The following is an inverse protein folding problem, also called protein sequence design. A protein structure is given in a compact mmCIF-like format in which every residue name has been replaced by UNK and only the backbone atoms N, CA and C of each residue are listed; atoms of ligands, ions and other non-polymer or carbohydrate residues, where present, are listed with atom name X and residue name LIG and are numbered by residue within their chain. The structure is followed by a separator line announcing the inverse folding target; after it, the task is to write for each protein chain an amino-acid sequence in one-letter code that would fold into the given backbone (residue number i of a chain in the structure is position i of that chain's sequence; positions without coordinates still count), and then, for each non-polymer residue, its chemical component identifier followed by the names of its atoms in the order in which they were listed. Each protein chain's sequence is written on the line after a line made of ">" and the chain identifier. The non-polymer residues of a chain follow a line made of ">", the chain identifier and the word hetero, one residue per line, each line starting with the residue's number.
data_IF_892700174107
#
_entry.id   IF_892700174107
#
_cell.length_a   1.000
_cell.length_b   1.000
_cell.length_c   1.000
_cell.angle_alpha   90.00
_cell.angle_beta   90.00
_cell.angle_gamma   90.00
#
_symmetry.space_group_name_H-M   'P 1'
#
loop_
_entity.id
_entity.type
_entity.pdbx_description
1 polymer ?
#
# COMPACT_ATOMS: atom_id res chain seq x y z
N UNK A 1 -6.54 -28.37 20.30
CA UNK A 1 -6.63 -26.20 20.67
C UNK A 1 -5.55 -25.73 19.61
N UNK A 2 -5.93 -25.28 18.55
CA UNK A 2 -5.10 -24.24 17.90
C UNK A 2 -4.71 -22.91 18.63
N UNK A 3 -3.95 -22.66 19.74
CA UNK A 3 -3.57 -21.48 20.00
C UNK A 3 -2.48 -20.67 19.06
N UNK A 4 -3.47 -19.50 18.99
CA UNK A 4 -3.22 -18.52 17.71
C UNK A 4 -1.59 -17.82 18.69
N UNK A 5 -1.07 -17.84 17.70
CA UNK A 5 0.50 -17.72 17.87
C UNK A 5 0.45 -16.33 18.57
N UNK A 6 0.89 -15.74 19.45
CA UNK A 6 1.19 -13.92 19.69
C UNK A 6 1.90 -13.73 18.90
N UNK A 7 2.30 -12.93 17.48
CA UNK A 7 2.79 -12.46 16.55
C UNK A 7 3.29 -10.77 17.29
N UNK A 8 4.85 -10.62 17.28
CA UNK A 8 4.77 -9.21 17.76
C UNK A 8 3.93 -8.28 16.17
N UNK A 9 2.95 -7.31 16.66
CA UNK A 9 2.55 -5.98 15.87
C UNK A 9 4.04 -5.28 15.16
N UNK A 10 4.79 -5.22 15.75
CA UNK A 10 5.49 -3.74 15.56
C UNK A 10 6.71 -4.56 14.54
N UNK A 11 6.98 -4.07 13.11
CA UNK A 11 7.81 -4.57 12.72
C UNK A 11 8.98 -3.75 12.54
N UNK A 12 9.04 -2.30 12.89
CA UNK A 12 10.22 -1.27 12.92
C UNK A 12 9.78 -0.55 13.60
N UNK A 13 11.21 -0.68 14.86
CA UNK A 13 11.37 0.67 16.37
C UNK A 13 12.05 1.25 15.67
N UNK A 14 11.59 3.03 15.61
CA UNK A 14 12.47 4.29 15.37
C UNK A 14 12.21 4.66 16.54
N UNK A 15 12.33 4.43 17.59
CA UNK A 15 12.57 5.65 19.41
C UNK A 15 10.70 5.20 19.43
N UNK A 16 10.91 6.55 19.88
CA UNK A 16 9.01 6.91 19.62
C UNK A 16 7.80 6.37 18.31
N UNK A 17 8.36 6.09 17.28
CA UNK A 17 7.87 5.61 16.05
C UNK A 17 7.93 4.08 16.07
N UNK A 18 6.61 3.32 15.93
CA UNK A 18 6.52 2.24 16.23
C UNK A 18 5.48 2.06 14.46
N UNK A 19 6.46 1.40 13.31
CA UNK A 19 6.29 1.08 12.28
C UNK A 19 5.40 -0.72 12.22
N UNK A 20 4.21 -0.37 12.13
CA UNK A 20 3.00 -2.15 12.49
C UNK A 20 3.19 -2.81 10.70
N UNK A 21 2.69 -4.06 11.09
CA UNK A 21 3.11 -5.16 10.38
C UNK A 21 1.49 -4.47 9.03
N UNK A 22 0.64 -3.91 9.53
CA UNK A 22 -0.46 -3.62 8.84
C UNK A 22 -0.07 -2.61 8.10
N UNK A 23 0.71 -1.51 8.92
CA UNK A 23 1.08 -0.34 8.44
C UNK A 23 2.19 -0.68 6.81
N UNK A 24 2.69 -1.43 6.67
CA UNK A 24 3.36 -2.18 5.72
C UNK A 24 2.85 -3.10 4.70
N UNK A 25 1.81 -3.81 5.40
CA UNK A 25 0.47 -4.28 3.96
C UNK A 25 -0.11 -3.25 3.54
N UNK A 26 -0.64 -2.22 4.38
CA UNK A 26 -1.34 -1.16 3.24
C UNK A 26 -0.04 -0.62 1.96
N UNK A 27 1.25 0.13 2.32
CA UNK A 27 1.68 0.77 2.09
C UNK A 27 2.17 -0.84 0.49
N UNK A 28 2.40 -1.80 0.78
CA UNK A 28 2.78 -2.67 -0.47
C UNK A 28 0.95 -3.05 -1.13
N UNK A 29 0.19 -3.34 -0.77
CA UNK A 29 -0.64 -3.30 -1.65
C UNK A 29 -0.68 -1.85 -2.32
N UNK A 30 -0.96 -0.61 -1.98
CA UNK A 30 -0.62 0.70 -2.67
C UNK A 30 -0.08 0.33 -3.58
N UNK A 31 1.48 0.13 -3.32
CA UNK A 31 2.12 -0.07 -4.26
C UNK A 31 2.05 -0.97 -5.48
N UNK A 32 1.55 -2.29 -5.10
CA UNK A 32 1.10 -2.91 -6.08
C UNK A 32 0.20 -2.33 -6.89
N UNK A 33 -1.28 -1.77 -6.54
CA UNK A 33 -1.98 -1.46 -7.16
C UNK A 33 -1.55 -0.03 -7.90
N UNK A 34 -0.98 0.70 -7.59
CA UNK A 34 -0.14 1.80 -8.19
C UNK A 34 0.63 1.44 -9.28
N UNK A 35 1.57 -0.07 -9.18
CA UNK A 35 2.26 -0.47 -9.95
C UNK A 35 1.58 -1.14 -11.40
N UNK A 36 0.88 -2.05 -11.23
CA UNK A 36 -0.02 -2.53 -11.77
C UNK A 36 -1.24 -1.22 -13.06
N UNK A 37 -1.75 -0.41 -12.04
CA UNK A 37 -2.47 0.63 -12.86
C UNK A 37 -1.40 1.58 -14.12
N UNK A 38 -0.16 1.99 -13.24
CA UNK A 38 0.92 2.90 -14.48
C UNK A 38 1.35 1.71 -15.14
N UNK A 39 1.81 0.21 -15.18
CA UNK A 39 1.78 -0.12 -15.86
C UNK A 39 0.59 -0.27 -17.37
N UNK A 40 -0.46 -0.48 -16.54
CA UNK A 40 -2.06 -0.58 -17.86
C UNK A 40 -1.91 0.62 -18.53
N UNK A 41 -1.71 1.66 -18.20
CA UNK A 41 -1.90 3.07 -18.67
C UNK A 41 -0.38 3.27 -19.22
N UNK A 42 0.44 2.84 -19.99
CA UNK A 42 1.06 2.63 -20.84
C UNK A 42 0.69 1.84 -21.65
N UNK A 43 -0.53 1.25 -21.78
CA UNK A 43 -0.88 0.17 -22.84
C UNK A 43 -2.47 0.78 -23.44
N UNK A 44 -2.92 2.13 -22.99
CA UNK A 44 -4.07 2.85 -23.32
C UNK A 44 -4.01 4.25 -23.19
N UNK A 45 -3.84 4.72 -24.45
CA UNK A 45 -4.50 5.87 -25.08
C UNK A 45 -4.87 6.89 -24.25
N UNK A 46 -5.84 6.56 -23.68
CA UNK A 46 -7.00 7.08 -22.89
C UNK A 46 -6.28 7.40 -21.47
N UNK A 47 -5.36 6.91 -20.71
CA UNK A 47 -4.87 7.22 -19.34
C UNK A 47 -3.60 7.43 -19.53
N UNK A 48 -3.57 8.79 -18.38
CA UNK A 48 -2.70 9.03 -18.79
C UNK A 48 -1.38 8.22 -16.90
N UNK A 49 -0.43 8.71 -16.33
CA UNK A 49 0.03 8.29 -15.42
C UNK A 49 -0.29 8.85 -14.73
N UNK A 50 -0.32 10.34 -14.96
CA UNK A 50 -0.42 11.20 -13.56
C UNK A 50 -2.46 10.92 -12.86
N UNK A 51 -2.98 10.69 -13.76
CA UNK A 51 -4.25 9.98 -13.40
C UNK A 51 -4.19 9.04 -12.92
N UNK A 52 -3.23 7.65 -12.54
CA UNK A 52 -2.98 7.02 -11.85
C UNK A 52 -2.87 7.18 -10.78
N UNK A 53 -1.98 8.16 -10.32
CA UNK A 53 -1.59 9.05 -9.00
C UNK A 53 -2.36 9.34 -8.72
N UNK A 54 -3.04 10.24 -8.89
CA UNK A 54 -3.97 10.75 -8.38
C UNK A 54 -5.02 9.88 -8.04
N UNK A 55 -5.60 8.38 -8.89
CA UNK A 55 -6.98 7.98 -8.14
C UNK A 55 -6.10 6.89 -7.18
N UNK A 56 -4.99 6.82 -6.78
CA UNK A 56 -4.14 6.16 -6.03
C UNK A 56 -4.29 6.93 -4.88
N UNK A 57 -3.75 7.80 -4.47
CA UNK A 57 -3.35 9.38 -3.99
C UNK A 57 -4.97 9.37 -2.96
N UNK A 58 -6.12 9.45 -3.96
CA UNK A 58 -7.90 9.93 -3.50
C UNK A 58 -8.02 8.81 -3.02
N UNK A 59 -7.56 7.83 -3.62
CA UNK A 59 -7.85 6.07 -2.67
C UNK A 59 -7.64 6.03 -1.74
N UNK A 60 -6.32 6.33 -1.23
CA UNK A 60 -5.20 6.04 -0.17
C UNK A 60 -5.93 7.17 0.94
N UNK A 61 -6.00 8.54 0.32
CA UNK A 61 -6.96 9.25 1.22
C UNK A 61 -8.27 8.90 1.96
N UNK A 62 -8.81 8.28 1.32
CA UNK A 62 -9.83 7.56 1.49
C UNK A 62 -10.21 6.64 2.54
N UNK A 63 -9.01 5.87 2.74
CA UNK A 63 -8.79 4.88 3.91
C UNK A 63 -8.60 4.95 5.14
#
# INVERSE_FOLDING_TARGET
>A
MMIHPQYDPVALSLGPLEVHWYALMYLLAFAAAYGLAWYRSTKRDNWTTDMVSDLVFYGALGV
#
